data_IF_578899371820
#
_entry.id   IF_578899371820
#
_cell.length_a   1.000
_cell.length_b   1.000
_cell.length_c   1.000
_cell.angle_alpha   90.00
_cell.angle_beta   90.00
_cell.angle_gamma   90.00
#
_symmetry.space_group_name_H-M   'P 1'
#
loop_
_entity.id
_entity.type
_entity.pdbx_description
1 polymer ?
#
# COMPACT_ATOMS: atom_id res chain seq x y z
N UNK A 1 4.25 8.61 -3.65
CA UNK A 1 2.99 7.92 -3.92
C UNK A 1 3.83 6.34 -2.61
N UNK A 2 3.02 6.47 -1.98
CA UNK A 2 3.43 4.94 -1.09
C UNK A 2 3.19 3.72 -1.35
N UNK A 3 4.42 3.15 -1.71
CA UNK A 3 4.76 1.68 -1.65
C UNK A 3 5.30 0.88 -0.64
N UNK A 4 4.07 -0.60 -0.44
CA UNK A 4 4.50 -1.25 0.48
C UNK A 4 4.42 -2.95 -0.06
N UNK A 5 5.74 -3.50 -0.04
CA UNK A 5 5.74 -4.58 -0.32
C UNK A 5 6.38 -5.65 1.21
N UNK A 6 4.94 -6.82 1.14
CA UNK A 6 5.12 -7.43 2.38
C UNK A 6 5.71 -8.79 1.68
N UNK A 7 6.86 -9.28 2.25
CA UNK A 7 7.37 -10.65 1.77
C UNK A 7 6.81 -11.69 2.85
N UNK A 8 6.40 -12.77 2.98
CA UNK A 8 6.38 -13.89 3.84
C UNK A 8 7.55 -14.80 3.11
N UNK A 9 8.45 -15.37 4.36
CA UNK A 9 8.94 -16.21 4.44
C UNK A 9 8.71 -17.96 4.79
N UNK A 10 9.65 -18.69 4.54
CA UNK A 10 9.12 -20.02 4.83
C UNK A 10 10.43 -21.09 4.72
N UNK A 11 11.21 -21.42 5.82
CA UNK A 11 12.32 -22.44 5.82
C UNK A 11 13.32 -21.10 4.81
N UNK A 12 13.43 -20.35 4.94
CA UNK A 12 14.51 -19.79 4.73
C UNK A 12 13.94 -19.19 2.80
N UNK A 13 12.98 -19.94 2.53
CA UNK A 13 12.94 -19.20 1.11
C UNK A 13 11.05 -18.42 0.95
N UNK A 14 11.10 -17.71 0.15
CA UNK A 14 9.88 -16.45 -0.40
C UNK A 14 8.72 -17.52 -0.48
N UNK A 15 7.89 -17.50 0.50
CA UNK A 15 6.61 -17.34 0.49
C UNK A 15 5.82 -17.23 -0.51
N UNK A 16 5.78 -16.20 -0.18
CA UNK A 16 4.46 -14.99 -1.17
C UNK A 16 5.19 -13.88 -1.04
N UNK A 17 4.49 -13.10 -1.76
CA UNK A 17 5.11 -11.32 -1.69
C UNK A 17 3.75 -10.92 -2.13
N UNK A 18 3.27 -9.63 -1.36
CA UNK A 18 2.08 -8.95 -1.51
C UNK A 18 2.65 -7.21 -1.49
N UNK A 19 2.12 -7.11 -3.13
CA UNK A 19 2.41 -5.73 -3.94
C UNK A 19 1.21 -4.83 -3.19
N UNK A 20 1.13 -3.92 -1.92
CA UNK A 20 0.20 -2.29 -1.84
C UNK A 20 0.77 -1.27 -2.33
N UNK A 21 0.47 -1.02 -3.35
CA UNK A 21 0.32 0.46 -3.51
C UNK A 21 -1.05 1.11 -3.97
N UNK A 22 -0.75 2.44 -3.73
CA UNK A 22 -2.00 3.33 -3.81
C UNK A 22 -2.58 3.75 -5.17
N UNK A 23 -3.55 2.84 -5.35
CA UNK A 23 -4.34 2.47 -6.88
C UNK A 23 -5.16 3.66 -7.08
N UNK A 24 -5.72 4.38 -6.06
CA UNK A 24 -6.54 5.67 -6.26
C UNK A 24 -5.76 6.59 -6.56
N UNK A 25 -4.61 6.94 -6.10
CA UNK A 25 -3.64 8.23 -6.26
C UNK A 25 -2.92 7.99 -7.93
N UNK A 26 -3.13 6.26 -8.36
CA UNK A 26 -2.46 6.46 -9.89
C UNK A 26 -3.30 6.22 -11.02
N UNK A 27 -4.90 6.10 -10.41
CA UNK A 27 -5.91 6.26 -11.20
C UNK A 27 -6.32 7.76 -11.72
N UNK A 28 -6.06 8.35 -10.53
CA UNK A 28 -6.04 9.96 -10.52
C UNK A 28 -5.22 10.81 -11.40
N UNK A 29 -4.10 9.84 -11.37
CA UNK A 29 -2.16 10.70 -11.63
C UNK A 29 -2.67 10.66 -13.67
N UNK A 30 -3.54 9.28 -14.45
CA UNK A 30 -3.95 8.93 -15.47
C UNK A 30 -5.11 9.47 -15.88
N UNK A 31 -5.80 10.54 -14.85
CA UNK A 31 -6.76 11.11 -15.24
C UNK A 31 -8.42 9.98 -15.13
N UNK A 32 -8.22 9.07 -14.96
CA UNK A 32 -9.25 7.91 -14.43
C UNK A 32 -10.34 7.99 -13.38
N UNK A 33 -9.98 8.79 -12.45
CA UNK A 33 -10.52 8.64 -11.34
C UNK A 33 -10.66 10.80 -10.88
N UNK A 34 -11.38 10.96 -10.68
CA UNK A 34 -11.60 12.42 -9.92
C UNK A 34 -10.99 12.70 -9.07
N UNK A 35 -10.18 13.16 -8.48
CA UNK A 35 -9.15 13.40 -7.24
C UNK A 35 -9.79 14.06 -6.64
N UNK A 36 -10.82 14.94 -6.68
CA UNK A 36 -11.61 15.87 -6.04
C UNK A 36 -12.77 14.79 -4.93
N UNK A 37 -12.88 14.54 -3.48
CA UNK A 37 -13.43 14.00 -2.72
C UNK A 37 -13.62 12.74 -2.16
N UNK A 38 -11.73 12.36 -2.79
CA UNK A 38 -11.98 10.97 -2.49
C UNK A 38 -11.36 10.74 -0.63
N UNK A 39 -11.58 9.80 -0.10
CA UNK A 39 -11.19 9.61 1.19
C UNK A 39 -9.69 9.16 1.04
N UNK A 40 -8.81 9.48 0.80
CA UNK A 40 -7.71 9.60 0.71
C UNK A 40 -7.04 9.48 2.11
N UNK A 41 -6.70 8.46 2.66
CA UNK A 41 -5.57 8.59 4.18
C UNK A 41 -4.75 9.21 4.11
N UNK A 42 -4.07 10.01 4.60
CA UNK A 42 -3.05 10.64 5.20
C UNK A 42 -1.78 9.32 5.02
N UNK A 43 -0.92 10.00 3.92
CA UNK A 43 0.58 8.76 3.97
C UNK A 43 0.78 8.31 5.57
N UNK A 44 0.97 9.17 6.02
CA UNK A 44 1.52 8.90 7.58
C UNK A 44 0.68 7.76 8.16
N UNK A 45 -0.49 7.79 8.29
CA UNK A 45 -1.11 7.09 8.62
C UNK A 45 -1.24 5.57 8.37
N UNK A 46 -1.36 5.25 6.79
CA UNK A 46 -1.03 4.45 5.97
C UNK A 46 0.21 3.52 6.49
N UNK A 47 1.26 4.36 6.54
CA UNK A 47 2.72 3.84 6.71
C UNK A 47 2.32 3.33 8.03
N UNK A 48 1.93 3.69 9.07
CA UNK A 48 1.70 3.60 10.65
C UNK A 48 1.12 1.85 10.78
N UNK A 49 -0.22 2.25 10.16
CA UNK A 49 -0.79 0.74 9.95
C UNK A 49 -0.58 -0.40 9.40
N UNK A 50 0.35 -0.39 8.29
CA UNK A 50 1.14 -1.30 7.93
C UNK A 50 2.31 -1.97 8.07
N UNK A 51 2.77 -1.39 9.07
CA UNK A 51 4.12 -1.27 10.41
C UNK A 51 3.22 -2.16 11.24
N UNK A 52 2.43 -1.84 11.52
CA UNK A 52 1.69 -2.59 12.99
C UNK A 52 1.00 -3.74 12.57
N UNK A 53 0.55 -3.81 11.35
CA UNK A 53 0.04 -5.26 10.68
C UNK A 53 1.55 -6.13 10.35
N UNK A 54 2.75 -5.39 10.10
CA UNK A 54 3.49 -6.24 9.77
C UNK A 54 4.60 -7.05 10.93
N UNK A 55 4.76 -6.17 12.40
CA UNK A 55 4.79 -6.86 13.18
C UNK A 55 4.11 -7.42 14.29
N UNK A 56 2.99 -8.28 14.26
CA UNK A 56 2.06 -9.10 14.70
C UNK A 56 1.78 -10.39 14.03
#
# INVERSE_FOLDING_TARGET
MPLVVMVKFRDGLMESERLYWDQAAVLAQVGLLAAEGLPMADFTEVARYLRDKATS
#
